data_IF_736589327179
#
_entry.id   IF_736589327179
#
_cell.length_a   1.000
_cell.length_b   1.000
_cell.length_c   1.000
_cell.angle_alpha   90.00
_cell.angle_beta   90.00
_cell.angle_gamma   90.00
#
_symmetry.space_group_name_H-M   'P 1'
#
loop_
_entity.id
_entity.type
_entity.pdbx_description
1 polymer ?
#
# COMPACT_ATOMS: atom_id res chain seq x y z
N UNK A 1 10.02 27.63 18.66
CA UNK A 1 10.38 27.06 17.74
C UNK A 1 9.93 25.55 18.63
N UNK A 2 8.91 24.45 18.38
CA UNK A 2 8.79 23.38 18.60
C UNK A 2 9.66 22.45 18.37
N UNK A 3 10.42 22.08 18.90
CA UNK A 3 11.30 20.79 19.25
C UNK A 3 10.07 19.53 18.42
N UNK A 4 10.24 19.15 17.22
CA UNK A 4 9.91 18.32 16.29
C UNK A 4 10.16 17.16 17.28
N UNK A 5 9.73 16.11 17.94
CA UNK A 5 10.19 15.09 18.63
C UNK A 5 10.59 13.97 17.43
N UNK A 6 11.73 13.67 17.36
CA UNK A 6 12.33 12.49 16.34
C UNK A 6 12.29 11.54 17.36
N UNK A 7 11.29 10.41 16.51
CA UNK A 7 11.42 8.98 17.52
C UNK A 7 11.82 7.98 16.79
N UNK A 8 12.27 6.94 16.81
CA UNK A 8 12.31 5.67 16.49
C UNK A 8 11.22 4.70 16.16
N UNK A 9 10.59 4.30 14.69
CA UNK A 9 9.72 3.09 14.61
C UNK A 9 10.47 2.08 13.87
N UNK A 10 9.64 1.02 14.14
CA UNK A 10 10.19 0.05 13.34
C UNK A 10 9.30 0.20 11.33
N UNK A 11 10.04 -0.47 10.64
CA UNK A 11 9.40 -0.09 9.25
C UNK A 11 7.46 -0.31 9.12
N UNK A 12 7.29 -1.40 9.85
CA UNK A 12 5.63 -1.55 9.77
C UNK A 12 5.03 -0.46 10.91
N UNK A 13 5.57 0.16 11.59
CA UNK A 13 4.83 0.87 12.81
C UNK A 13 4.83 2.37 11.91
N UNK A 14 5.92 2.40 10.80
CA UNK A 14 6.25 3.99 10.21
C UNK A 14 4.77 4.02 9.29
N UNK A 15 4.87 2.68 8.10
CA UNK A 15 3.88 2.92 7.30
C UNK A 15 2.75 2.33 7.78
N UNK A 16 2.49 1.97 9.29
CA UNK A 16 1.00 2.05 9.72
C UNK A 16 0.41 3.64 9.96
N UNK A 17 1.90 4.02 10.63
CA UNK A 17 1.50 5.79 11.04
C UNK A 17 1.07 6.62 9.46
N UNK A 18 1.63 6.09 8.59
CA UNK A 18 1.09 6.75 7.76
C UNK A 18 -0.07 6.62 7.27
N UNK A 19 -0.77 5.22 7.17
CA UNK A 19 -1.81 5.34 6.87
C UNK A 19 -2.91 5.60 8.12
N UNK A 20 -2.72 5.59 8.85
CA UNK A 20 -3.75 6.20 9.86
C UNK A 20 -3.76 7.76 9.10
N UNK A 21 -2.56 8.50 9.67
CA UNK A 21 -2.51 9.90 9.08
C UNK A 21 -3.38 10.77 7.47
N UNK A 22 -3.03 9.40 6.98
CA UNK A 22 -4.07 9.48 5.22
C UNK A 22 -4.93 9.48 5.05
N UNK A 23 -5.69 8.16 5.96
CA UNK A 23 -7.46 8.31 6.60
C UNK A 23 -7.32 9.16 7.32
N UNK A 24 -6.88 9.98 7.96
CA UNK A 24 -7.23 11.26 8.93
C UNK A 24 -7.92 12.18 8.07
N UNK A 25 -6.81 12.05 6.66
CA UNK A 25 -6.53 13.47 5.92
C UNK A 25 -7.74 13.79 5.13
N UNK A 26 -7.92 12.67 4.72
CA UNK A 26 -8.72 12.71 2.79
C UNK A 26 -9.52 11.31 3.20
N UNK A 27 -11.10 11.76 3.70
CA UNK A 27 -12.19 11.20 3.47
C UNK A 27 -12.10 9.68 2.40
N UNK A 28 -11.66 10.20 1.22
CA UNK A 28 -11.84 9.48 -0.35
C UNK A 28 -10.78 8.38 0.18
N UNK A 29 -9.93 8.30 1.12
CA UNK A 29 -8.98 7.48 0.95
C UNK A 29 -9.60 6.10 1.65
N UNK A 30 -9.37 5.02 0.70
CA UNK A 30 -9.79 3.79 1.12
C UNK A 30 -9.02 2.48 0.99
N UNK A 31 -8.91 1.31 1.56
CA UNK A 31 -8.16 0.11 1.59
C UNK A 31 -9.15 -1.30 1.28
N UNK A 32 -8.81 -1.74 0.61
CA UNK A 32 -8.89 -2.94 -0.14
C UNK A 32 -7.82 -4.38 -0.46
N UNK A 33 -8.81 -5.36 0.63
CA UNK A 33 -7.39 -6.57 0.10
C UNK A 33 -8.11 -7.32 1.38
N UNK A 34 -7.41 -9.07 1.03
CA UNK A 34 -7.22 -10.14 1.39
C UNK A 34 -6.78 -9.78 2.96
N UNK A 35 -7.36 -9.85 4.41
CA UNK A 35 -7.14 -10.35 5.47
C UNK A 35 -6.51 -8.59 5.90
N UNK A 36 -6.98 -7.38 5.63
CA UNK A 36 -6.09 -6.38 5.48
C UNK A 36 -7.49 -5.76 7.18
N UNK A 37 -8.48 -6.13 7.06
CA UNK A 37 -9.56 -5.78 8.17
C UNK A 37 -9.25 -6.89 9.58
N UNK A 38 -8.59 -7.83 9.51
CA UNK A 38 -8.87 -8.72 10.56
C UNK A 38 -9.23 -9.85 10.11
N UNK A 39 -9.04 -10.30 8.88
CA UNK A 39 -9.64 -11.64 8.37
C UNK A 39 -10.90 -11.37 8.15
N UNK A 40 -11.74 -12.30 7.05
CA UNK A 40 -13.11 -12.34 6.54
C UNK A 40 -14.14 -13.26 7.43
N UNK A 41 -14.87 -12.36 7.81
CA UNK A 41 -15.87 -13.19 8.70
C UNK A 41 -15.79 -12.94 10.52
N UNK A 42 -14.72 -12.33 10.39
CA UNK A 42 -15.08 -11.61 11.68
C UNK A 42 -15.87 -9.96 12.23
N UNK A 43 -16.09 -10.78 12.93
CA UNK A 43 -17.68 -9.34 13.73
C UNK A 43 -16.86 -8.31 14.71
N UNK A 44 -15.73 -8.77 15.06
CA UNK A 44 -15.54 -7.84 16.25
C UNK A 44 -13.91 -7.09 15.66
N UNK A 45 -14.19 -5.97 15.31
CA UNK A 45 -13.37 -5.02 14.98
C UNK A 45 -11.99 -4.41 15.90
N UNK A 46 -11.94 -4.95 16.86
CA UNK A 46 -11.47 -4.35 18.49
C UNK A 46 -9.97 -5.15 18.46
N UNK A 47 -9.78 -6.43 17.77
CA UNK A 47 -8.79 -7.27 17.34
C UNK A 47 -8.03 -7.35 16.20
N UNK A 48 -8.51 -6.25 15.51
CA UNK A 48 -8.38 -6.64 13.93
C UNK A 48 -6.78 -6.76 13.57
N UNK A 49 -6.01 -7.59 13.16
CA UNK A 49 -4.80 -7.99 13.15
C UNK A 49 -3.51 -7.09 12.30
N UNK A 50 -4.48 -6.64 11.22
CA UNK A 50 -3.78 -5.50 10.18
C UNK A 50 -3.09 -5.92 8.92
N UNK A 51 -4.02 -6.93 8.66
CA UNK A 51 -2.74 -8.08 7.59
C UNK A 51 -2.09 -8.64 7.68
N UNK A 52 -1.13 -9.56 7.09
CA UNK A 52 -0.28 -10.76 7.67
C UNK A 52 0.80 -10.16 7.68
N UNK A 53 1.26 -8.33 7.77
CA UNK A 53 2.76 -7.83 8.34
C UNK A 53 1.90 -6.35 9.14
N UNK A 54 0.80 -6.74 9.50
CA UNK A 54 0.21 -5.65 10.57
C UNK A 54 0.33 -4.40 9.95
N UNK A 55 0.30 -4.13 8.80
CA UNK A 55 0.38 -2.66 7.92
C UNK A 55 -0.80 -1.73 8.01
N UNK A 56 -1.70 -2.44 8.32
CA UNK A 56 -3.27 -1.79 8.73
C UNK A 56 -3.90 -1.96 9.61
N UNK A 57 -3.09 -2.29 10.65
CA UNK A 57 -3.59 -2.69 11.86
C UNK A 57 -4.21 -1.38 12.83
N UNK A 58 -5.47 -1.55 13.52
CA UNK A 58 -6.16 -0.49 13.77
C UNK A 58 -7.32 0.42 12.87
N UNK A 59 -7.25 0.37 11.69
CA UNK A 59 -7.37 1.13 10.49
C UNK A 59 -8.94 0.87 10.78
N UNK A 60 -9.62 -0.42 10.27
CA UNK A 60 -11.01 -0.84 10.45
C UNK A 60 -12.15 -0.37 11.61
N UNK A 61 -11.32 -0.62 13.17
CA UNK A 61 -11.53 -0.40 14.33
C UNK A 61 -11.77 1.17 14.30
N UNK A 62 -11.17 2.34 13.95
CA UNK A 62 -11.02 3.72 13.93
C UNK A 62 -12.34 4.04 12.58
N UNK A 63 -11.87 3.33 11.27
CA UNK A 63 -12.64 4.23 10.12
C UNK A 63 -13.80 3.53 9.52
N UNK A 64 -13.76 2.20 10.12
CA UNK A 64 -15.22 1.65 9.98
C UNK A 64 -15.39 0.62 8.68
N UNK A 65 -16.14 -0.55 8.01
CA UNK A 65 -15.79 -1.69 7.15
C UNK A 65 -16.19 -0.86 5.93
N UNK A 66 -16.52 0.03 5.83
CA UNK A 66 -17.17 1.59 4.46
C UNK A 66 -15.74 1.51 3.46
N UNK A 67 -14.66 1.84 4.57
CA UNK A 67 -13.19 2.70 4.11
C UNK A 67 -11.81 1.55 4.78
N UNK A 68 -12.37 0.22 5.01
CA UNK A 68 -11.41 -0.53 5.50
C UNK A 68 -11.78 -2.14 4.85
N UNK A 69 -11.93 -2.63 4.04
CA UNK A 69 -12.57 -3.43 3.36
C UNK A 69 -11.73 -5.37 3.15
N UNK A 70 -11.98 -6.24 3.99
CA UNK A 70 -11.25 -7.46 3.62
C UNK A 70 -11.96 -7.80 2.21
N UNK A 71 -11.57 -8.44 1.52
CA UNK A 71 -11.79 -9.19 0.23
C UNK A 71 -11.66 -10.67 0.05
N UNK A 72 -12.35 -11.45 -0.53
CA UNK A 72 -12.05 -12.97 -0.84
C UNK A 72 -10.95 -12.93 -1.82
N UNK A 73 -9.90 -14.20 -1.46
CA UNK A 73 -8.97 -14.38 -2.22
C UNK A 73 -9.38 -14.19 -4.00
N UNK A 74 -8.66 -12.87 -4.35
CA UNK A 74 -9.42 -12.89 -5.99
C UNK A 74 -8.82 -11.70 -6.07
N UNK A 75 -7.62 -11.87 -6.65
CA UNK A 75 -6.63 -10.36 -6.84
C UNK A 75 -6.89 -9.52 -8.21
N UNK A 76 -7.13 -10.46 -8.73
CA UNK A 76 -7.97 -10.13 -9.84
C UNK A 76 -9.55 -8.83 -9.95
N UNK A 77 -9.92 -9.22 -9.06
CA UNK A 77 -11.67 -9.17 -8.70
C UNK A 77 -10.85 -7.67 -7.71
N UNK A 78 -10.13 -7.83 -6.84
CA UNK A 78 -10.38 -6.29 -5.90
C UNK A 78 -9.23 -5.29 -6.47
N UNK A 79 -8.09 -5.79 -7.35
CA UNK A 79 -7.56 -4.76 -7.72
C UNK A 79 -8.28 -4.15 -9.25
N UNK A 80 -9.02 -4.59 -9.85
CA UNK A 80 -9.99 -4.15 -10.86
C UNK A 80 -11.29 -2.96 -10.10
N UNK A 81 -11.57 -3.55 -9.24
CA UNK A 81 -12.28 -2.85 -8.14
C UNK A 81 -11.65 -1.76 -7.74
N UNK A 82 -10.39 -1.68 -7.37
CA UNK A 82 -9.31 -0.82 -6.82
C UNK A 82 -9.33 0.70 -8.12
N UNK A 83 -9.28 0.20 -9.05
CA UNK A 83 -8.92 1.01 -10.51
C UNK A 83 -10.08 1.38 -10.38
N UNK A 84 -11.58 0.84 -10.74
CA UNK A 84 -12.27 1.03 -11.13
C UNK A 84 -13.17 2.65 -9.75
N UNK A 85 -12.61 2.33 -8.83
CA UNK A 85 -12.48 3.14 -7.74
C UNK A 85 -12.07 4.27 -7.95
N UNK A 86 -10.71 3.94 -8.47
CA UNK A 86 -9.76 5.58 -8.69
C UNK A 86 -10.89 6.17 -9.58
N UNK A 87 -10.88 5.65 -10.73
CA UNK A 87 -11.64 6.51 -11.82
C UNK A 87 -12.44 7.24 -11.16
N UNK A 88 -13.28 6.58 -10.09
CA UNK A 88 -14.56 7.32 -9.96
C UNK A 88 -14.62 7.74 -8.77
N UNK A 89 -13.22 8.38 -8.41
CA UNK A 89 -12.56 9.69 -7.61
C UNK A 89 -12.22 9.42 -6.19
N UNK A 90 -12.34 8.18 -5.55
CA UNK A 90 -11.65 7.53 -4.70
C UNK A 90 -9.96 7.68 -4.66
N UNK A 91 -9.20 7.70 -3.76
CA UNK A 91 -8.14 7.15 -3.53
C UNK A 91 -8.05 5.91 -2.67
N UNK A 92 -7.97 4.92 -3.52
CA UNK A 92 -7.51 3.32 -2.84
C UNK A 92 -6.35 3.34 -2.63
N UNK A 93 -6.03 2.15 -1.51
CA UNK A 93 -4.69 1.41 -1.28
C UNK A 93 -5.44 -0.21 -1.70
N UNK A 94 -4.93 -0.86 -2.40
CA UNK A 94 -4.92 -1.79 -2.76
C UNK A 94 -3.64 -2.80 -2.04
N UNK A 95 -4.14 -3.65 -1.08
CA UNK A 95 -3.01 -5.11 -0.39
C UNK A 95 -2.78 -5.98 -1.54
N UNK A 96 -1.63 -6.33 -2.65
CA UNK A 96 -1.53 -7.37 -2.89
C UNK A 96 -0.74 -8.33 -2.33
N UNK A 97 -0.63 -8.23 -1.21
CA UNK A 97 0.13 -9.32 -0.45
C UNK A 97 1.01 -9.41 -0.52
N UNK A 98 1.39 -10.17 -1.51
CA UNK A 98 2.84 -10.93 -2.16
C UNK A 98 2.91 -10.52 -3.66
N UNK A 99 3.98 -9.67 -3.72
CA UNK A 99 4.62 -9.76 -5.34
C UNK A 99 4.11 -10.79 -6.55
N UNK A 100 4.09 -11.38 -6.05
CA UNK A 100 4.19 -13.09 -7.02
C UNK A 100 2.55 -13.33 -7.35
N UNK A 101 1.78 -12.50 -6.83
CA UNK A 101 0.07 -12.43 -6.97
C UNK A 101 -0.33 -11.85 -8.07
N UNK A 102 1.04 -10.70 -8.91
CA UNK A 102 0.62 -9.92 -10.28
C UNK A 102 0.54 -11.01 -10.89
N UNK A 103 0.51 -12.42 -10.96
CA UNK A 103 0.56 -13.54 -12.33
C UNK A 103 -1.03 -13.70 -12.53
N UNK A 104 -2.15 -13.44 -11.00
CA UNK A 104 -3.86 -13.61 -11.05
C UNK A 104 -4.08 -11.94 -11.29
N UNK A 105 -3.74 -10.75 -10.80
CA UNK A 105 -4.33 -9.57 -11.68
C UNK A 105 -3.43 -8.67 -12.37
N UNK A 106 -2.32 -9.38 -13.29
CA UNK A 106 -1.89 -8.58 -14.06
C UNK A 106 -2.48 -8.00 -15.75
N UNK A 107 -3.51 -8.40 -15.91
CA UNK A 107 -4.43 -7.32 -17.06
C UNK A 107 -4.80 -6.08 -15.92
N UNK A 108 -5.26 -6.41 -14.74
CA UNK A 108 -5.68 -5.18 -14.26
C UNK A 108 -4.85 -3.98 -13.86
N UNK A 109 -3.56 -4.58 -13.86
CA UNK A 109 -2.21 -3.40 -13.69
C UNK A 109 -1.98 -3.08 -14.81
N UNK A 110 -1.29 -4.28 -15.77
CA UNK A 110 -0.79 -3.51 -16.88
C UNK A 110 -1.53 -2.96 -17.97
N UNK A 111 -3.02 -3.47 -18.27
CA UNK A 111 -3.65 -2.76 -19.32
C UNK A 111 -4.56 -1.58 -18.65
N UNK A 112 -5.30 -1.99 -17.38
CA UNK A 112 -6.14 -0.73 -17.02
C UNK A 112 -5.84 0.18 -15.99
N UNK A 113 -4.79 -0.29 -14.91
CA UNK A 113 -4.16 0.91 -14.08
C UNK A 113 -2.92 1.66 -15.20
N UNK A 114 -2.15 0.96 -15.77
CA UNK A 114 -0.87 1.97 -16.43
C UNK A 114 -1.71 2.13 -17.34
N UNK A 115 -2.64 2.51 -18.27
CA UNK A 115 -2.61 2.53 -19.26
C UNK A 115 -4.40 3.55 -19.51
N UNK A 116 -5.29 3.78 -18.89
CA UNK A 116 -6.40 4.11 -18.35
C UNK A 116 -6.42 5.57 -18.60
N UNK A 117 -5.22 5.96 -18.00
CA UNK A 117 -4.84 7.88 -17.76
C UNK A 117 -4.30 8.00 -19.72
N UNK A 118 -3.91 7.45 -20.15
CA UNK A 118 -3.86 7.40 -21.81
C UNK A 118 -4.76 7.08 -22.71
N UNK A 119 -5.19 6.28 -22.41
CA UNK A 119 -6.41 5.38 -23.13
C UNK A 119 -7.95 7.23 -22.90
N UNK A 120 -7.86 8.11 -22.07
CA UNK A 120 -8.83 8.81 -21.71
C UNK A 120 -8.50 9.72 -22.10
N UNK A 121 -7.16 10.17 -22.81
CA UNK A 121 -6.68 11.45 -23.40
C UNK A 121 -6.52 12.26 -22.42
N UNK A 122 -5.80 11.73 -20.81
CA UNK A 122 -5.28 12.33 -20.34
C UNK A 122 -6.48 12.66 -19.00
N UNK A 123 -7.79 12.74 -19.25
CA UNK A 123 -9.31 13.50 -18.39
C UNK A 123 -8.83 12.09 -17.22
N UNK A 124 -8.78 11.34 -17.28
CA UNK A 124 -8.51 9.90 -16.03
C UNK A 124 -7.70 10.14 -14.92
N UNK A 125 -7.52 10.87 -14.33
CA UNK A 125 -6.28 10.40 -12.78
C UNK A 125 -6.97 9.09 -12.33
N UNK A 126 -5.87 8.84 -11.77
CA UNK A 126 -5.67 6.92 -11.03
C UNK A 126 -5.09 7.30 -9.95
N UNK A 127 -5.60 8.01 -8.95
CA UNK A 127 -5.06 7.67 -7.47
C UNK A 127 -4.88 6.63 -6.72
N UNK A 128 -4.43 5.23 -7.71
CA UNK A 128 -4.60 4.20 -6.71
C UNK A 128 -2.35 3.45 -6.36
N UNK A 129 -2.67 3.32 -5.27
CA UNK A 129 -1.95 2.80 -4.30
C UNK A 129 -1.74 1.08 -4.32
N UNK A 130 -0.62 0.63 -4.77
CA UNK A 130 -0.81 -0.86 -4.46
C UNK A 130 0.40 -0.97 -3.95
N UNK A 131 0.24 -1.67 -2.28
CA UNK A 131 1.22 -2.24 -1.78
C UNK A 131 1.63 -3.62 -1.87
N UNK A 132 2.65 -3.94 -2.07
CA UNK A 132 3.11 -5.23 -1.83
C UNK A 132 4.21 -5.93 -0.99
N UNK A 133 4.37 -6.76 -0.67
CA UNK A 133 5.91 -7.44 -0.35
C UNK A 133 6.34 -8.15 -1.49
N UNK A 134 8.11 -7.73 -1.07
CA UNK A 134 8.99 -8.57 -2.34
C UNK A 134 9.80 -8.83 -1.32
N UNK A 135 10.70 -10.12 -1.77
CA UNK A 135 11.98 -10.57 -1.42
C UNK A 135 12.46 -12.04 -0.45
N UNK A 136 12.86 -12.52 -0.72
CA UNK A 136 13.06 -13.61 0.53
C UNK A 136 13.21 -13.17 2.04
N UNK A 137 13.88 -14.36 2.78
CA UNK A 137 14.74 -14.72 3.84
C UNK A 137 13.94 -14.55 4.86
N UNK A 138 12.21 -14.61 4.91
CA UNK A 138 11.46 -15.46 5.90
C UNK A 138 11.08 -16.44 6.50
N UNK A 139 11.54 -17.44 5.23
CA UNK A 139 10.97 -18.69 5.26
C UNK A 139 9.64 -18.73 4.97
N UNK A 140 9.41 -18.45 3.65
CA UNK A 140 7.91 -18.06 3.07
C UNK A 140 7.91 -19.02 1.95
N UNK A 141 8.84 -20.07 1.58
CA UNK A 141 8.61 -20.84 0.29
C UNK A 141 8.83 -20.13 -0.96
N UNK A 142 8.96 -20.91 -2.04
CA UNK A 142 9.32 -20.39 -3.17
C UNK A 142 8.09 -19.28 -3.89
N UNK A 143 6.93 -19.72 -3.69
CA UNK A 143 5.86 -18.48 -3.73
C UNK A 143 5.87 -17.03 -3.10
N UNK A 144 6.25 -16.92 -2.32
CA UNK A 144 6.51 -15.78 -1.41
C UNK A 144 7.77 -14.96 -1.18
N UNK A 145 8.66 -15.53 -2.40
CA UNK A 145 10.04 -15.37 -1.82
C UNK A 145 10.86 -14.55 -3.18
N UNK A 146 9.21 -14.04 -4.18
CA UNK A 146 10.24 -13.32 -5.01
C UNK A 146 10.36 -11.75 -5.58
N UNK A 147 10.84 -11.10 -6.55
CA UNK A 147 11.31 -9.75 -6.25
C UNK A 147 11.40 -9.66 -7.88
N UNK A 148 9.86 -9.29 -8.42
CA UNK A 148 9.53 -8.98 -9.29
C UNK A 148 9.38 -7.80 -10.13
N UNK A 149 10.27 -6.74 -9.89
CA UNK A 149 10.20 -5.11 -10.12
C UNK A 149 10.34 -4.82 -11.15
N UNK A 150 10.95 -5.93 -12.17
CA UNK A 150 11.43 -5.52 -13.45
C UNK A 150 10.25 -5.81 -14.66
N UNK A 151 9.10 -6.44 -13.88
CA UNK A 151 8.34 -6.82 -14.40
C UNK A 151 7.20 -5.21 -14.52
N UNK A 152 7.03 -4.69 -13.23
CA UNK A 152 6.09 -3.40 -12.98
C UNK A 152 6.58 -2.11 -13.59
N UNK A 153 7.94 -2.26 -13.61
CA UNK A 153 8.88 -0.94 -14.55
C UNK A 153 8.69 -0.96 -16.10
N UNK A 154 8.67 -2.27 -16.57
CA UNK A 154 8.56 -2.34 -17.88
C UNK A 154 7.25 -1.82 -18.18
N UNK A 155 6.49 -0.92 -18.06
CA UNK A 155 4.48 -1.04 -18.04
C UNK A 155 4.61 0.80 -18.15
N UNK A 156 4.85 1.21 -19.40
CA UNK A 156 4.67 2.98 -18.92
C UNK A 156 3.34 3.50 -18.07
N UNK A 157 3.57 4.16 -17.36
CA UNK A 157 1.69 4.73 -16.40
C UNK A 157 1.99 3.77 -15.32
N UNK A 158 2.93 3.32 -14.44
CA UNK A 158 3.32 3.20 -13.48
C UNK A 158 4.51 3.88 -12.97
N UNK A 159 4.06 4.55 -11.31
CA UNK A 159 5.68 4.51 -10.63
C UNK A 159 5.82 3.47 -9.45
N UNK A 160 6.96 3.19 -9.34
CA UNK A 160 7.43 1.89 -8.80
C UNK A 160 8.56 2.92 -7.45
N UNK A 161 8.06 2.35 -6.37
CA UNK A 161 9.36 2.46 -5.23
C UNK A 161 9.28 1.58 -4.17
N UNK A 162 10.38 1.86 -3.80
CA UNK A 162 11.10 0.54 -2.79
C UNK A 162 11.51 0.95 -1.49
N UNK A 163 10.84 1.61 -0.72
CA UNK A 163 11.67 2.16 0.80
C UNK A 163 12.47 1.22 1.42
N UNK A 164 13.43 1.78 2.12
CA UNK A 164 14.48 1.37 2.17
C UNK A 164 14.88 1.25 4.18
N UNK A 165 13.65 2.23 4.75
CA UNK A 165 14.11 2.36 5.87
C UNK A 165 12.87 3.14 6.92
N UNK A 166 12.47 3.52 7.83
CA UNK A 166 11.48 3.57 8.66
C UNK A 166 10.88 5.17 7.89
N UNK A 167 11.48 6.01 7.79
CA UNK A 167 11.64 7.39 7.63
C UNK A 167 11.17 7.39 5.90
N UNK A 168 12.07 6.69 4.77
CA UNK A 168 11.87 6.38 3.74
C UNK A 168 10.06 5.81 3.26
N UNK A 169 9.75 4.88 4.40
CA UNK A 169 8.32 3.69 4.22
C UNK A 169 7.16 4.52 4.69
N UNK A 170 7.60 5.67 5.87
CA UNK A 170 6.15 6.65 5.81
C UNK A 170 6.12 7.89 5.32
N UNK A 171 6.99 8.59 4.31
CA UNK A 171 6.83 9.61 3.75
C UNK A 171 6.56 8.97 1.99
N UNK A 172 7.27 7.92 1.14
CA UNK A 172 6.65 7.32 0.34
C UNK A 172 5.45 6.79 -0.14
N UNK A 173 4.57 5.80 1.21
CA UNK A 173 3.96 5.41 1.34
C UNK A 173 2.62 6.94 1.26
N UNK A 174 2.66 8.22 2.23
CA UNK A 174 1.94 9.31 2.12
C UNK A 174 1.89 9.54 0.98
N UNK A 175 3.37 10.12 -0.11
CA UNK A 175 3.37 10.48 -1.10
C UNK A 175 2.58 9.69 -2.09
N UNK A 176 2.68 7.99 -2.13
CA UNK A 176 1.83 7.46 -3.30
C UNK A 176 0.59 7.91 -2.91
N UNK A 177 -0.38 7.82 -1.65
CA UNK A 177 -1.47 8.03 -1.88
C UNK A 177 -1.84 9.12 -2.28
N UNK A 178 -0.96 10.46 -2.16
CA UNK A 178 -1.32 11.68 -2.23
C UNK A 178 -0.76 11.94 -4.08
N UNK A 179 -0.90 10.81 -5.04
CA UNK A 179 -0.05 10.91 -6.42
C UNK A 179 -1.66 10.58 -7.01
N UNK A 180 -1.21 11.26 -8.09
CA UNK A 180 -2.88 11.43 -9.04
C UNK A 180 -2.56 10.16 -9.97
N UNK A 181 -1.25 9.79 -10.29
CA UNK A 181 -0.98 8.41 -10.77
C UNK A 181 -1.01 7.12 -10.39
N UNK A 182 -1.13 6.34 -10.83
CA UNK A 182 -0.58 5.14 -9.89
C UNK A 182 0.76 4.65 -9.55
N UNK A 183 0.95 4.28 -8.28
CA UNK A 183 1.97 3.79 -7.52
C UNK A 183 2.09 2.45 -7.21
N UNK A 184 2.99 2.18 -7.15
CA UNK A 184 3.03 0.72 -6.70
C UNK A 184 4.26 1.03 -5.59
N UNK A 185 3.82 0.26 -4.38
CA UNK A 185 5.24 0.22 -3.21
C UNK A 185 5.29 -1.01 -2.66
N UNK A 186 6.73 -1.34 -3.22
CA UNK A 186 7.21 -2.97 -2.23
C UNK A 186 7.66 -2.68 -1.23
N UNK A 187 6.84 -3.76 -0.39
CA UNK A 187 7.41 -3.36 1.21
C UNK A 187 8.57 -4.79 1.32
N UNK A 188 10.11 -4.22 1.49
CA UNK A 188 10.91 -5.80 1.74
C UNK A 188 10.55 -6.75 3.03
N UNK A 189 10.28 -7.48 3.17
CA UNK A 189 9.81 -8.47 3.92
C UNK A 189 10.64 -8.74 5.42
N UNK A 190 11.94 -8.23 4.88
CA UNK A 190 13.09 -8.32 6.39
C UNK A 190 12.96 -6.75 7.23
N UNK A 191 12.80 -6.14 6.07
CA UNK A 191 12.42 -5.13 6.62
C UNK A 191 11.28 -4.52 7.58
N UNK A 192 10.18 -5.41 7.15
CA UNK A 192 9.04 -5.00 7.78
C UNK A 192 9.11 -5.75 9.07
N UNK A 193 9.59 -7.20 9.00
CA UNK A 193 9.81 -8.42 9.99
C UNK A 193 10.71 -7.97 11.83
N UNK A 194 10.90 -6.46 11.59
CA UNK A 194 11.74 -5.62 13.22
C UNK A 194 13.27 -5.84 12.31
N UNK A 195 14.00 -6.22 11.40
CA UNK A 195 14.97 -6.25 11.24
C UNK A 195 15.44 -4.77 11.34
N UNK A 196 16.21 -4.08 11.92
CA UNK A 196 16.53 -2.92 12.18
C UNK A 196 15.37 -1.95 12.23
N UNK A 197 16.18 -1.20 13.37
CA UNK A 197 15.86 0.26 14.01
C UNK A 197 16.24 1.32 12.69
N UNK A 198 15.36 1.92 11.85
CA UNK A 198 15.70 2.57 11.27
C UNK A 198 16.12 4.21 11.59
N UNK A 199 16.02 5.11 10.49
CA UNK A 199 16.27 6.46 10.76
C UNK A 199 15.18 6.70 11.81
N UNK A 200 15.21 8.18 12.79
CA UNK A 200 14.38 8.86 13.21
C UNK A 200 13.12 9.18 11.85
N UNK A 201 12.06 9.03 12.79
CA UNK A 201 10.68 8.94 12.00
C UNK A 201 10.02 10.41 12.55
N UNK A 202 9.71 11.68 11.83
CA UNK A 202 9.31 12.47 12.40
C UNK A 202 7.67 12.17 12.89
N UNK A 203 6.84 12.72 13.46
CA UNK A 203 5.10 12.70 14.17
C UNK A 203 4.60 13.10 13.22
N UNK A 204 4.48 14.03 12.93
CA UNK A 204 3.53 14.57 11.89
C UNK A 204 3.71 13.97 10.41
N UNK A 205 2.98 14.26 9.59
CA UNK A 205 2.84 13.58 8.50
C UNK A 205 3.62 14.48 7.20
N UNK A 206 4.66 13.73 6.62
CA UNK A 206 5.44 14.22 5.61
C UNK A 206 5.53 13.49 4.33
N UNK A 207 6.12 14.12 2.99
CA UNK A 207 6.25 12.96 1.92
C UNK A 207 7.68 13.54 1.50
N UNK A 208 8.14 11.84 1.09
CA UNK A 208 9.41 12.02 0.50
C UNK A 208 9.10 11.82 -0.91
N UNK A 209 9.69 12.62 -1.67
CA UNK A 209 9.30 12.60 -3.57
C UNK A 209 10.09 11.88 -3.75
N UNK A 210 9.01 11.70 -5.08
CA UNK A 210 9.18 10.23 -5.78
C UNK A 210 10.00 9.94 -7.09
N UNK A 211 10.98 9.51 -7.13
CA UNK A 211 11.84 9.86 -8.55
C UNK A 211 13.17 10.87 -8.18
N UNK A 212 13.40 11.30 -6.48
CA UNK A 212 14.79 11.32 -6.59
C UNK A 212 15.38 10.41 -5.51
#
# INVERSE_FOLDING_TARGET
>A
MTTTEVRALTYAQAVNESFHQEFERDPNVILMGEDVAGGAGRDDFEDAWGGVFKLTRGLIGKFGPERVRDTPISENGFIGAAVGSAAAGLRPIADLMFVGFIGVCGDQIFNNMAKMHYMFGGKVKLPLTIITSTGAGVGSAAQHSETLYSIFVHFPGLKCVAPSNPYNAKGLHAAAIRDDDPVIVFNHKLLMGGVGTGPHVPQESYEVEIGK
#
